data_IF_272975790144
#
_entry.id   IF_272975790144
#
_cell.length_a   1.000
_cell.length_b   1.000
_cell.length_c   1.000
_cell.angle_alpha   90.00
_cell.angle_beta   90.00
_cell.angle_gamma   90.00
#
_symmetry.space_group_name_H-M   'P 1'
#
loop_
_entity.id
_entity.type
_entity.pdbx_description
1 polymer ?
#
# COMPACT_ATOMS: atom_id res chain seq x y z
N UNK A 1 5.94 10.09 11.69
CA UNK A 1 5.93 8.58 11.41
C UNK A 1 5.72 7.77 10.15
N UNK A 2 4.31 8.38 9.98
CA UNK A 2 3.51 8.10 8.59
C UNK A 2 3.99 8.59 7.60
N UNK A 3 4.37 10.15 7.66
CA UNK A 3 4.91 11.01 6.56
C UNK A 3 6.26 10.34 6.23
N UNK A 4 7.22 10.06 6.99
CA UNK A 4 8.28 9.67 6.51
C UNK A 4 8.00 8.30 5.14
N UNK A 5 7.52 7.44 6.24
CA UNK A 5 7.03 6.59 5.57
C UNK A 5 6.33 6.68 4.06
N UNK A 6 5.38 7.63 4.08
CA UNK A 6 4.67 8.28 2.55
C UNK A 6 5.85 8.76 1.92
N UNK A 7 6.87 9.95 2.44
CA UNK A 7 7.57 10.41 1.34
C UNK A 7 9.08 9.34 1.38
N UNK A 8 9.20 8.45 1.80
CA UNK A 8 9.95 7.13 1.64
C UNK A 8 9.27 6.01 0.19
N UNK A 9 8.60 5.96 0.52
CA UNK A 9 7.37 5.36 -0.87
C UNK A 9 7.25 6.17 -2.07
N UNK A 10 7.12 7.32 -1.69
CA UNK A 10 7.34 8.09 -2.99
C UNK A 10 8.89 8.54 -3.64
N UNK A 11 10.16 8.87 -2.94
CA UNK A 11 11.32 8.62 -3.25
C UNK A 11 11.10 6.67 -4.22
N UNK A 12 10.75 5.97 -3.73
CA UNK A 12 11.10 4.76 -4.57
C UNK A 12 10.42 4.99 -5.52
N UNK A 13 9.23 5.22 -5.91
CA UNK A 13 8.41 5.25 -6.68
C UNK A 13 8.90 5.96 -7.96
N UNK A 14 9.69 7.42 -7.66
CA UNK A 14 10.10 8.22 -8.35
C UNK A 14 11.47 7.61 -8.93
N UNK A 15 12.00 6.29 -8.26
CA UNK A 15 13.36 5.89 -8.57
C UNK A 15 12.96 4.93 -9.42
N UNK A 16 12.12 4.02 -9.75
CA UNK A 16 11.25 2.96 -10.69
C UNK A 16 11.02 3.95 -11.61
N UNK A 17 10.14 4.52 -11.69
CA UNK A 17 10.69 6.04 -13.03
C UNK A 17 11.48 6.16 -13.83
N UNK A 18 12.35 6.36 -12.78
CA UNK A 18 13.98 6.72 -13.54
C UNK A 18 14.58 5.49 -14.30
N UNK A 19 14.48 4.30 -13.44
CA UNK A 19 14.75 2.85 -14.42
C UNK A 19 14.18 2.85 -15.69
N UNK A 20 12.33 2.70 -15.72
CA UNK A 20 11.95 2.83 -17.05
C UNK A 20 12.19 3.87 -17.73
N UNK A 21 12.69 5.10 -17.75
CA UNK A 21 13.37 5.98 -18.77
C UNK A 21 14.81 5.54 -18.86
N UNK A 22 15.59 5.31 -17.91
CA UNK A 22 16.34 4.74 -18.90
C UNK A 22 16.75 3.29 -19.47
N UNK A 23 15.31 2.54 -19.46
CA UNK A 23 15.34 0.95 -20.46
C UNK A 23 14.86 1.94 -21.90
N UNK A 24 14.25 2.51 -21.88
CA UNK A 24 13.52 2.74 -22.85
C UNK A 24 14.29 3.37 -24.53
N UNK A 25 15.36 4.17 -23.65
CA UNK A 25 16.52 4.24 -25.00
C UNK A 25 17.16 3.41 -25.81
N UNK A 26 16.36 1.91 -24.90
CA UNK A 26 17.24 0.43 -25.44
C UNK A 26 18.79 0.58 -26.16
N UNK A 27 19.53 0.78 -25.25
CA UNK A 27 21.04 0.60 -25.16
C UNK A 27 21.32 -0.43 -23.70
N UNK A 28 22.23 -1.48 -24.82
CA UNK A 28 22.96 -2.38 -23.89
C UNK A 28 23.71 -2.15 -22.49
N UNK A 29 24.43 -0.85 -22.62
CA UNK A 29 25.53 -0.58 -21.25
C UNK A 29 24.26 -0.30 -20.42
N UNK A 30 22.81 0.38 -21.14
CA UNK A 30 22.12 0.82 -19.38
C UNK A 30 21.21 -0.27 -18.89
N UNK A 31 20.74 -1.74 -19.75
CA UNK A 31 20.24 -2.82 -19.02
C UNK A 31 20.73 -3.09 -17.95
N UNK A 32 22.21 -3.62 -17.32
CA UNK A 32 23.11 -3.65 -16.69
C UNK A 32 23.13 -2.88 -15.44
N UNK A 33 22.57 -1.55 -16.06
CA UNK A 33 22.46 -0.52 -14.94
C UNK A 33 21.22 -0.85 -14.69
N UNK A 34 20.32 -0.73 -15.06
CA UNK A 34 19.22 -0.85 -14.55
C UNK A 34 18.55 -2.00 -13.85
N UNK A 35 19.64 -3.18 -14.33
CA UNK A 35 19.35 -4.50 -12.81
C UNK A 35 20.14 -4.00 -11.83
N UNK A 36 21.16 -3.62 -11.82
CA UNK A 36 22.26 -3.25 -10.60
C UNK A 36 21.30 -1.99 -9.99
N UNK A 37 20.42 -1.21 -10.60
CA UNK A 37 19.71 -0.06 -9.95
C UNK A 37 18.64 -0.74 -9.51
N UNK A 38 17.72 -1.88 -9.92
CA UNK A 38 16.88 -2.77 -9.25
C UNK A 38 17.06 -3.64 -8.28
N UNK A 39 18.17 -4.13 -8.09
CA UNK A 39 18.72 -4.95 -6.99
C UNK A 39 19.17 -4.15 -5.69
N UNK A 40 19.47 -2.70 -5.52
CA UNK A 40 19.54 -1.75 -4.94
C UNK A 40 18.15 -1.64 -4.34
N UNK A 41 16.94 -1.12 -5.11
CA UNK A 41 16.08 -0.78 -4.74
C UNK A 41 15.11 -1.87 -3.93
N UNK A 42 15.45 -3.00 -4.57
CA UNK A 42 15.35 -4.03 -3.85
C UNK A 42 15.34 -4.73 -2.22
N UNK A 43 16.84 -4.03 -2.23
CA UNK A 43 17.59 -3.89 -0.68
C UNK A 43 16.48 -2.67 0.15
N UNK A 44 16.77 -1.80 -0.51
CA UNK A 44 15.96 -0.11 0.18
C UNK A 44 14.94 -0.69 0.45
N UNK A 45 13.83 -1.71 -0.70
CA UNK A 45 12.51 -1.69 -0.54
C UNK A 45 12.06 -3.07 0.68
N UNK A 46 13.33 -3.75 1.13
CA UNK A 46 13.24 -4.71 2.45
C UNK A 46 13.65 -3.89 3.84
N UNK A 47 14.78 -2.92 3.27
CA UNK A 47 15.13 -2.07 4.71
C UNK A 47 13.96 -1.38 4.99
N UNK A 48 12.89 -0.80 4.36
CA UNK A 48 11.34 -0.51 4.01
C UNK A 48 10.46 -0.44 5.44
N UNK A 49 10.82 -2.05 4.83
CA UNK A 49 9.20 -3.21 5.65
C UNK A 49 9.94 -3.53 6.81
N UNK A 50 11.64 -3.73 7.27
CA UNK A 50 11.93 -4.17 8.43
C UNK A 50 12.10 -2.68 9.15
N UNK A 51 11.88 -1.54 8.82
CA UNK A 51 12.15 -0.23 9.36
C UNK A 51 10.59 0.47 10.26
N UNK A 52 9.70 0.30 8.78
CA UNK A 52 8.26 0.46 9.18
C UNK A 52 7.02 -0.17 9.62
N UNK A 53 7.47 -1.76 8.89
CA UNK A 53 6.66 -2.97 8.79
C UNK A 53 6.02 -2.79 9.71
N UNK A 54 6.36 -2.89 11.36
CA UNK A 54 6.06 -3.39 12.73
C UNK A 54 5.29 -2.19 13.20
N UNK A 55 5.85 -0.35 12.53
CA UNK A 55 4.83 0.51 13.17
C UNK A 55 3.34 0.69 12.01
N UNK A 56 3.30 0.43 11.11
CA UNK A 56 1.99 0.63 9.79
C UNK A 56 1.56 -0.73 10.38
N UNK A 57 1.86 -1.81 11.17
CA UNK A 57 1.04 -3.05 11.70
C UNK A 57 -0.13 -1.78 12.48
N UNK A 58 1.10 -1.44 13.80
CA UNK A 58 0.38 -0.71 15.01
C UNK A 58 -0.17 0.23 14.61
N UNK A 59 -0.20 1.06 13.71
CA UNK A 59 -1.26 2.65 12.89
C UNK A 59 -2.24 1.60 12.48
N UNK A 60 -2.55 0.63 11.79
CA UNK A 60 -3.36 -0.05 11.25
C UNK A 60 -4.73 -0.62 12.65
N UNK A 61 -4.04 -0.59 13.54
CA UNK A 61 -4.48 -1.66 14.40
C UNK A 61 -5.19 -0.21 15.85
N UNK A 62 -4.40 1.12 15.57
CA UNK A 62 -4.54 1.86 16.82
C UNK A 62 -6.21 2.81 15.70
N UNK A 63 -5.79 3.07 14.82
CA UNK A 63 -6.73 3.57 14.03
C UNK A 63 -8.29 3.04 13.60
N UNK A 64 -7.79 1.80 13.64
CA UNK A 64 -9.21 0.83 13.44
C UNK A 64 -9.72 0.37 14.65
N UNK A 65 -8.99 0.19 16.17
CA UNK A 65 -9.48 0.21 17.13
C UNK A 65 -10.10 1.72 17.84
N UNK A 66 -9.51 3.01 17.69
CA UNK A 66 -9.94 3.87 17.67
C UNK A 66 -11.54 4.59 17.04
N UNK A 67 -11.50 4.04 15.65
CA UNK A 67 -13.03 3.73 15.00
C UNK A 67 -13.56 3.74 15.25
N UNK A 68 -13.58 2.01 15.70
CA UNK A 68 -14.58 1.06 16.69
C UNK A 68 -15.04 2.02 18.30
N UNK A 69 -14.40 2.31 18.72
CA UNK A 69 -14.39 2.77 20.32
C UNK A 69 -15.04 4.25 20.09
N UNK A 70 -14.75 5.05 19.41
CA UNK A 70 -15.49 6.35 19.04
C UNK A 70 -16.53 6.46 18.46
N UNK A 71 -16.64 5.81 17.12
CA UNK A 71 -18.21 5.15 16.80
C UNK A 71 -19.31 4.45 17.93
N UNK A 72 -18.54 3.56 18.68
CA UNK A 72 -19.44 3.03 19.77
C UNK A 72 -19.78 4.23 21.06
N UNK A 73 -18.94 4.96 21.28
CA UNK A 73 -19.04 5.63 22.18
C UNK A 73 -19.81 6.29 21.66
N UNK A 74 -19.94 7.70 20.55
CA UNK A 74 -20.19 8.41 20.40
C UNK A 74 -21.88 7.61 20.54
N UNK A 75 -22.24 6.90 19.53
CA UNK A 75 -23.78 6.13 20.04
C UNK A 75 -24.28 6.17 21.28
N UNK A 76 -23.48 5.44 22.06
CA UNK A 76 -24.11 5.58 23.42
C UNK A 76 -24.59 6.87 23.96
N UNK A 77 -23.80 8.03 23.72
CA UNK A 77 -24.44 9.51 24.11
C UNK A 77 -25.35 9.75 23.64
N UNK A 78 -25.65 9.33 22.03
CA UNK A 78 -26.68 9.48 21.78
C UNK A 78 -27.63 9.14 21.97
N UNK A 79 -27.84 7.68 22.09
CA UNK A 79 -28.70 6.96 22.86
C UNK A 79 -29.46 7.04 24.14
N UNK A 80 -28.24 7.56 25.07
CA UNK A 80 -28.42 8.07 26.66
C UNK A 80 -29.39 9.19 26.40
N UNK A 81 -29.17 10.43 25.56
CA UNK A 81 -29.51 11.84 25.26
C UNK A 81 -28.40 13.12 25.65
N UNK A 82 -26.97 12.34 25.80
CA UNK A 82 -26.47 13.13 26.03
C UNK A 82 -25.70 13.82 24.71
N UNK A 83 -25.73 13.96 23.71
CA UNK A 83 -25.96 14.13 22.54
C UNK A 83 -26.63 14.13 21.55
N UNK A 84 -26.93 15.64 20.94
CA UNK A 84 -28.09 15.51 19.72
C UNK A 84 -27.07 14.20 18.35
N UNK A 85 -28.50 14.66 17.22
CA UNK A 85 -28.56 13.01 15.94
C UNK A 85 -26.94 14.33 15.47
N UNK A 86 -26.88 15.54 15.42
CA UNK A 86 -25.93 16.31 14.65
C UNK A 86 -24.62 16.14 15.17
N UNK A 87 -24.62 16.45 16.32
CA UNK A 87 -23.21 15.69 17.22
C UNK A 87 -22.25 14.23 16.80
N UNK A 88 -23.71 13.34 17.21
CA UNK A 88 -23.25 12.06 16.74
C UNK A 88 -22.91 11.99 15.40
N UNK A 89 -23.53 12.65 14.50
CA UNK A 89 -23.03 12.46 13.00
C UNK A 89 -21.69 13.02 12.48
N UNK A 90 -21.25 13.73 13.16
CA UNK A 90 -20.09 14.59 13.14
C UNK A 90 -19.24 13.87 13.50
N UNK A 91 -19.24 13.30 14.53
CA UNK A 91 -18.33 11.98 15.90
C UNK A 91 -18.07 11.00 14.83
N UNK A 92 -19.05 10.90 14.41
CA UNK A 92 -18.88 9.11 13.74
C UNK A 92 -18.74 9.69 12.37
N UNK A 93 -18.56 10.74 11.45
CA UNK A 93 -17.57 10.45 10.01
C UNK A 93 -16.60 11.31 10.68
N UNK A 94 -16.08 12.16 11.35
CA UNK A 94 -14.93 12.36 11.22
C UNK A 94 -14.01 11.70 12.11
N UNK A 95 -14.25 10.75 13.01
CA UNK A 95 -13.64 9.53 14.10
C UNK A 95 -13.39 8.18 12.77
N UNK A 96 -14.63 7.99 12.27
CA UNK A 96 -14.77 6.16 11.37
C UNK A 96 -13.58 7.08 9.89
N UNK A 97 -14.24 8.34 9.50
CA UNK A 97 -13.22 8.68 8.62
C UNK A 97 -11.88 9.03 8.37
N UNK A 98 -11.53 9.38 9.35
CA UNK A 98 -9.88 9.59 10.42
C UNK A 98 -9.68 8.49 10.30
N UNK A 99 -10.20 7.35 10.76
CA UNK A 99 -9.72 6.06 11.49
C UNK A 99 -9.34 5.26 10.05
N UNK A 100 -9.91 5.53 8.80
CA UNK A 100 -10.14 4.76 7.91
C UNK A 100 -8.39 5.42 6.75
N UNK A 101 -8.89 6.84 6.80
CA UNK A 101 -8.33 7.92 5.89
C UNK A 101 -6.51 7.65 6.14
N UNK A 102 -5.95 7.14 7.49
CA UNK A 102 -4.30 7.27 7.48
C UNK A 102 -4.07 6.13 6.82
N UNK A 103 -4.56 5.17 7.22
CA UNK A 103 -4.41 3.48 6.81
C UNK A 103 -4.14 3.40 5.04
N UNK A 104 -5.81 3.82 4.72
CA UNK A 104 -5.86 4.09 2.84
C UNK A 104 -4.90 4.91 2.39
N UNK A 105 -4.25 6.52 3.28
CA UNK A 105 -3.16 7.10 2.65
C UNK A 105 -2.16 6.00 2.47
N UNK A 106 -1.52 5.24 3.45
CA UNK A 106 0.08 5.06 3.08
C UNK A 106 -0.33 3.28 2.44
N UNK A 107 -1.63 2.93 2.35
CA UNK A 107 -1.83 1.83 1.31
C UNK A 107 -1.68 2.28 -0.01
N UNK A 108 -2.49 3.53 -0.09
CA UNK A 108 -2.58 4.11 -1.62
C UNK A 108 -0.72 4.02 -2.23
N UNK A 109 -0.04 4.90 -1.14
CA UNK A 109 1.23 5.17 -1.76
C UNK A 109 2.30 3.89 -1.86
N UNK A 110 1.97 2.89 -0.77
CA UNK A 110 2.39 1.36 -0.84
C UNK A 110 1.76 0.86 -2.47
N UNK A 111 1.16 0.98 -2.67
CA UNK A 111 0.28 -0.25 -3.76
C UNK A 111 0.78 0.27 -4.97
N UNK A 112 0.71 2.09 -5.19
CA UNK A 112 1.38 3.06 -6.80
C UNK A 112 2.81 2.19 -6.53
N UNK A 113 3.44 2.41 -5.62
CA UNK A 113 4.76 1.69 -5.16
C UNK A 113 5.17 0.77 -6.26
N UNK A 114 4.56 -0.12 -5.65
CA UNK A 114 4.19 -1.74 -5.98
C UNK A 114 3.85 -1.97 -7.44
N UNK A 115 3.32 -0.99 -8.00
CA UNK A 115 2.65 -0.98 -9.54
C UNK A 115 3.80 -0.28 -10.39
N UNK A 116 4.60 0.00 -9.62
CA UNK A 116 5.56 0.59 -10.36
C UNK A 116 6.46 -0.59 -11.04
N UNK A 117 6.72 -1.44 -10.40
CA UNK A 117 7.58 -2.99 -10.59
C UNK A 117 6.99 -3.37 -12.01
N UNK A 118 5.69 -3.55 -11.59
CA UNK A 118 4.40 -4.49 -12.83
C UNK A 118 4.69 -3.19 -14.05
N UNK A 119 4.95 -1.90 -13.91
CA UNK A 119 4.61 -1.64 -15.36
C UNK A 119 6.25 -1.63 -15.86
N UNK A 120 7.41 -1.29 -15.05
CA UNK A 120 8.82 -2.32 -15.63
C UNK A 120 8.81 -3.43 -16.17
N UNK A 121 8.17 -4.35 -15.54
CA UNK A 121 7.84 -5.62 -16.28
C UNK A 121 7.00 -5.54 -17.32
N UNK A 122 6.42 -4.92 -17.59
CA UNK A 122 5.67 -4.66 -19.08
C UNK A 122 6.61 -3.68 -20.10
N UNK A 123 7.04 -2.87 -19.68
CA UNK A 123 8.08 -2.33 -20.80
C UNK A 123 9.22 -3.25 -20.97
N UNK A 124 9.37 -4.04 -19.93
CA UNK A 124 10.85 -5.11 -20.60
C UNK A 124 10.13 -6.19 -21.53
N UNK A 125 9.08 -6.27 -21.15
CA UNK A 125 8.66 -7.35 -21.98
C UNK A 125 7.83 -6.72 -23.65
N UNK A 126 7.68 -5.09 -23.69
CA UNK A 126 7.40 -4.54 -24.81
C UNK A 126 8.94 -4.08 -26.02
N UNK A 127 9.58 -4.16 -24.94
CA UNK A 127 11.03 -4.21 -25.91
C UNK A 127 11.40 -5.74 -26.31
N UNK A 128 10.94 -6.74 -25.43
CA UNK A 128 11.12 -7.53 -26.35
C UNK A 128 10.53 -8.35 -27.54
N UNK A 129 9.39 -7.66 -27.94
CA UNK A 129 8.64 -7.82 -28.80
C UNK A 129 9.39 -7.17 -30.22
N UNK A 130 10.34 -6.14 -29.76
CA UNK A 130 11.33 -5.15 -31.05
C UNK A 130 12.60 -6.13 -31.05
N UNK A 131 12.94 -6.90 -30.40
CA UNK A 131 14.40 -7.20 -30.69
C UNK A 131 14.23 -9.28 -30.88
N UNK A 132 15.06 -9.91 -32.47
CA UNK A 132 15.38 -10.84 -32.50
C UNK A 132 15.13 -11.83 -31.49
N UNK A 133 15.00 -13.00 -31.17
CA UNK A 133 14.13 -14.18 -30.37
C UNK A 133 15.75 -14.36 -29.94
N UNK A 134 16.90 -14.72 -30.99
CA UNK A 134 18.22 -15.47 -30.73
C UNK A 134 19.12 -14.35 -30.26
N UNK A 135 18.87 -13.14 -30.12
CA UNK A 135 20.18 -11.73 -29.89
C UNK A 135 20.39 -11.90 -28.36
N UNK A 136 21.46 -11.84 -28.29
CA UNK A 136 21.83 -11.58 -26.62
C UNK A 136 21.09 -10.37 -25.69
N UNK A 137 20.77 -9.60 -26.88
CA UNK A 137 19.69 -8.62 -26.00
C UNK A 137 18.74 -9.35 -25.95
N UNK A 138 18.11 -9.67 -26.19
CA UNK A 138 16.42 -10.57 -26.42
C UNK A 138 16.90 -11.42 -24.76
N UNK A 139 17.90 -12.06 -24.58
CA UNK A 139 18.33 -12.99 -23.59
C UNK A 139 18.63 -12.06 -22.30
N UNK A 140 19.47 -10.98 -22.22
CA UNK A 140 19.78 -10.09 -21.59
C UNK A 140 17.89 -9.43 -20.91
N UNK A 141 17.02 -8.74 -21.80
CA UNK A 141 15.92 -8.31 -21.69
C UNK A 141 14.96 -9.51 -20.54
N UNK A 142 15.17 -10.67 -21.12
CA UNK A 142 14.37 -12.47 -20.24
C UNK A 142 14.66 -12.17 -19.26
N UNK A 143 16.36 -12.66 -18.92
CA UNK A 143 16.45 -12.65 -17.43
C UNK A 143 16.28 -11.04 -16.55
N UNK A 144 16.25 -10.24 -17.13
CA UNK A 144 15.75 -8.80 -16.54
C UNK A 144 13.98 -9.15 -16.17
N UNK A 145 13.38 -9.31 -16.78
CA UNK A 145 11.77 -9.59 -16.86
C UNK A 145 12.05 -11.21 -16.14
N UNK A 146 12.62 -11.95 -16.02
CA UNK A 146 12.62 -12.99 -14.93
C UNK A 146 12.77 -12.76 -13.52
N UNK A 147 14.05 -11.94 -13.56
CA UNK A 147 14.23 -11.02 -12.32
C UNK A 147 13.24 -10.52 -11.74
N UNK A 148 12.57 -9.35 -12.37
CA UNK A 148 11.45 -8.56 -12.45
C UNK A 148 10.32 -9.31 -11.43
N UNK A 149 9.97 -10.87 -12.38
CA UNK A 149 8.67 -11.33 -11.90
C UNK A 149 8.94 -12.30 -10.92
N UNK A 150 10.70 -12.71 -10.46
CA UNK A 150 10.33 -13.90 -9.37
C UNK A 150 10.78 -12.77 -8.08
N UNK A 151 11.20 -11.52 -8.20
CA UNK A 151 11.65 -10.87 -7.09
C UNK A 151 11.24 -9.32 -6.52
N UNK A 152 9.69 -9.46 -7.20
CA UNK A 152 8.83 -8.27 -7.17
C UNK A 152 8.84 -7.79 -5.79
N UNK A 153 9.14 -6.29 -5.83
CA UNK A 153 8.75 -5.52 -4.80
C UNK A 153 7.22 -5.28 -4.06
N UNK A 154 7.36 -5.38 -2.58
CA UNK A 154 6.15 -6.44 -2.15
C UNK A 154 6.19 -5.15 -0.62
N UNK A 155 5.88 -3.93 -0.58
CA UNK A 155 5.71 -3.24 0.67
C UNK A 155 4.54 -4.31 2.02
N UNK A 156 5.00 -4.52 3.10
CA UNK A 156 4.06 -4.94 4.14
C UNK A 156 4.11 -4.50 5.36
N UNK A 157 3.08 -4.16 6.30
CA UNK A 157 3.28 -4.39 7.23
C UNK A 157 3.43 -5.41 8.00
N UNK A 158 4.76 -5.24 8.80
CA UNK A 158 5.53 -6.73 9.30
C UNK A 158 5.06 -7.72 8.79
N UNK A 159 4.91 -8.02 7.34
CA UNK A 159 4.27 -9.31 6.97
C UNK A 159 2.90 -10.03 7.29
N UNK A 160 2.20 -9.31 8.27
CA UNK A 160 0.97 -9.51 8.82
C UNK A 160 -0.23 -9.43 7.22
N UNK A 161 0.15 -8.40 6.28
CA UNK A 161 -0.25 -8.21 5.35
C UNK A 161 0.09 -7.27 4.21
N UNK A 162 -0.07 -7.43 2.93
CA UNK A 162 0.81 -6.48 1.71
C UNK A 162 -0.12 -4.92 1.95
N UNK A 163 0.39 -4.42 1.59
CA UNK A 163 -0.08 -2.72 1.62
C UNK A 163 -0.83 -2.56 -0.34
N UNK A 164 -1.87 -3.14 -0.44
CA UNK A 164 -2.38 -3.30 -1.38
C UNK A 164 -3.87 -2.67 -1.18
N UNK A 165 -4.82 -2.11 -2.48
CA UNK A 165 -6.15 -1.93 -2.71
C UNK A 165 -7.28 -2.81 -1.64
N UNK A 166 -6.69 -3.98 -2.15
CA UNK A 166 -7.68 -5.16 -1.51
C UNK A 166 -7.58 -5.11 0.42
N UNK A 167 -6.31 -4.39 0.32
CA UNK A 167 -6.62 -4.66 2.40
C UNK A 167 -7.03 -3.41 3.07
N UNK A 168 -6.95 -2.19 2.40
CA UNK A 168 -8.31 -1.07 2.71
C UNK A 168 -9.14 -1.55 2.84
N UNK A 169 -9.82 -2.17 1.62
CA UNK A 169 -11.21 -2.47 1.28
C UNK A 169 -11.98 -3.45 2.20
N UNK A 170 -10.53 -4.53 2.50
CA UNK A 170 -11.07 -5.06 3.36
C UNK A 170 -11.13 -4.51 5.11
N UNK A 171 -9.81 -4.17 5.33
CA UNK A 171 -10.21 -3.05 6.59
C UNK A 171 -11.23 -2.13 6.65
N UNK A 172 -11.80 -1.24 5.81
CA UNK A 172 -12.93 -0.99 6.08
C UNK A 172 -13.90 -1.98 6.42
N UNK A 173 -14.31 -2.69 5.57
CA UNK A 173 -15.43 -3.79 5.84
C UNK A 173 -15.18 -4.27 7.18
N UNK A 174 -14.20 -4.66 7.87
CA UNK A 174 -14.06 -5.22 8.97
C UNK A 174 -14.31 -4.21 10.06
N UNK A 175 -14.27 -3.02 9.77
CA UNK A 175 -14.43 -1.52 10.59
C UNK A 175 -16.37 -1.92 10.80
N UNK A 176 -16.42 -1.76 9.45
CA UNK A 176 -17.77 -1.56 9.59
C UNK A 176 -18.75 -3.16 9.89
N UNK A 177 -18.65 -3.78 9.60
CA UNK A 177 -19.06 -5.11 10.11
C UNK A 177 -18.78 -4.86 11.52
N UNK A 178 -17.72 -5.00 12.39
CA UNK A 178 -17.51 -4.99 13.67
C UNK A 178 -18.81 -3.56 14.57
N UNK A 179 -18.79 -2.31 13.84
CA UNK A 179 -19.69 -1.20 14.45
C UNK A 179 -21.09 -1.69 13.85
N UNK A 180 -21.63 -2.04 12.75
CA UNK A 180 -22.88 -2.89 12.59
C UNK A 180 -23.29 -3.98 13.61
N UNK A 181 -22.41 -4.89 13.56
CA UNK A 181 -22.75 -6.00 14.88
C UNK A 181 -23.11 -5.10 15.96
N UNK A 182 -22.04 -4.57 16.79
CA UNK A 182 -21.80 -4.06 18.23
C UNK A 182 -23.43 -3.00 17.99
N UNK A 183 -23.98 -2.43 17.09
CA UNK A 183 -25.53 -1.91 17.21
C UNK A 183 -26.06 -2.56 17.25
N UNK A 184 -25.91 -3.91 16.36
CA UNK A 184 -27.33 -4.77 16.63
C UNK A 184 -27.45 -5.47 18.00
N UNK A 185 -26.18 -5.70 18.60
CA UNK A 185 -26.01 -6.39 19.65
C UNK A 185 -26.85 -5.02 20.82
N UNK A 186 -26.33 -4.09 20.85
CA UNK A 186 -26.79 -2.99 21.95
C UNK A 186 -28.70 -3.11 21.50
N UNK A 187 -29.26 -2.86 20.33
CA UNK A 187 -30.84 -2.93 19.78
C UNK A 187 -31.36 -4.04 20.99
N UNK A 188 -31.07 -5.12 20.90
CA UNK A 188 -31.30 -6.28 20.84
C UNK A 188 -31.25 -6.12 22.69
N UNK A 189 -30.49 -5.66 23.20
CA UNK A 189 -29.97 -5.56 24.61
C UNK A 189 -31.21 -4.74 25.51
N UNK A 190 -31.51 -3.69 24.84
CA UNK A 190 -32.46 -2.67 25.07
C UNK A 190 -33.99 -2.43 24.83
#
# INVERSE_FOLDING_TARGET
>A
MVFNAINFLLIIKEKFDDIEKLLVPNKRITLRKCRKIYQEMLHVCRLFNKLFGGSLFLIFFYYGYNAILYTTTSYMKYKSGEINATIYTIYTVVFHGCGVFIPLVVTLFGHHANNQTKKLQKTCLLLQENVPLDSERYLELREFYDQIEHQQVKFTAARFFDLERSTVIGYSHVISTYFITFIQFLILLT
#
